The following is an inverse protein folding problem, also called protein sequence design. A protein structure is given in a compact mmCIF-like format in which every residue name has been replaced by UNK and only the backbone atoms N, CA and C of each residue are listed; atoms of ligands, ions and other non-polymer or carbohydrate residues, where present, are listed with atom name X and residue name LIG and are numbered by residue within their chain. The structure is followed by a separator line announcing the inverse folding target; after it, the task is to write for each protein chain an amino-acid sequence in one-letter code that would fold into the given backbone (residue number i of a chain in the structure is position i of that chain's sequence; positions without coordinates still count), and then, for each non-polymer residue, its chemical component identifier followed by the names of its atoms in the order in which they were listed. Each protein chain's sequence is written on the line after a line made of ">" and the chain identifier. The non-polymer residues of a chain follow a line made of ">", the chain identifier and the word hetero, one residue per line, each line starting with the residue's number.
data_IF_137276292747
#
_entry.id   IF_137276292747
#
_cell.length_a   1.000
_cell.length_b   1.000
_cell.length_c   1.000
_cell.angle_alpha   90.00
_cell.angle_beta   90.00
_cell.angle_gamma   90.00
#
_symmetry.space_group_name_H-M   'P 1'
#
loop_
_entity.id
_entity.type
_entity.pdbx_description
1 polymer ?
#
# COMPACT_ATOMS: atom_id res chain seq x y z
N UNK A 1 1.27 -2.56 -8.69
CA UNK A 1 2.04 -2.16 -7.75
C UNK A 1 1.32 -3.00 -6.65
N UNK A 2 2.11 -3.13 -5.60
CA UNK A 2 1.66 -3.84 -4.42
C UNK A 2 2.47 -2.72 -3.02
N UNK A 3 0.97 -2.42 -2.26
CA UNK A 3 0.99 -1.64 -0.86
C UNK A 3 1.17 -2.45 0.38
N UNK A 4 1.97 -3.13 0.67
CA UNK A 4 2.49 -3.63 1.52
C UNK A 4 1.71 -3.81 2.71
N UNK A 5 1.40 -4.63 3.11
CA UNK A 5 0.99 -5.25 4.52
C UNK A 5 1.50 -6.83 5.08
N UNK A 6 2.18 -6.20 6.27
CA UNK A 6 3.28 -7.03 6.80
C UNK A 6 3.89 -6.53 8.08
N UNK A 7 3.62 -7.62 8.93
CA UNK A 7 3.98 -7.53 10.25
C UNK A 7 5.63 -7.35 10.84
N UNK A 8 6.36 -8.00 10.24
CA UNK A 8 7.46 -9.00 9.96
C UNK A 8 8.13 -8.44 9.04
N UNK A 9 7.79 -7.83 7.79
CA UNK A 9 9.02 -7.67 6.98
C UNK A 9 9.56 -5.85 7.25
N UNK A 10 10.63 -6.32 7.66
CA UNK A 10 11.64 -5.05 8.36
C UNK A 10 12.33 -4.00 6.97
N UNK A 11 12.24 -4.67 5.93
CA UNK A 11 13.02 -4.26 4.40
C UNK A 11 11.48 -3.65 3.79
N UNK A 12 10.37 -4.00 3.96
CA UNK A 12 9.44 -3.49 3.54
C UNK A 12 8.17 -3.36 4.21
N UNK A 13 8.37 -2.71 5.61
CA UNK A 13 7.20 -2.12 6.34
C UNK A 13 5.95 -1.95 5.63
N UNK A 14 4.55 -2.72 6.39
CA UNK A 14 3.11 -2.05 5.73
C UNK A 14 3.03 -1.01 5.53
N UNK A 15 2.67 -0.36 4.37
CA UNK A 15 2.22 0.63 4.03
C UNK A 15 3.29 1.14 3.26
N UNK A 16 4.63 0.28 2.66
CA UNK A 16 5.76 0.53 1.75
C UNK A 16 4.90 -0.27 -0.03
N UNK A 17 5.24 0.90 -0.86
CA UNK A 17 5.12 0.19 -2.63
C UNK A 17 6.11 -0.73 -2.66
N UNK A 18 6.24 -2.36 -2.50
CA UNK A 18 6.81 -3.17 -2.64
C UNK A 18 7.69 -3.53 -3.92
N UNK A 19 8.90 -3.79 -3.60
CA UNK A 19 9.75 -3.95 -4.65
C UNK A 19 9.94 -2.71 -6.00
N UNK A 20 9.29 -1.31 -5.63
CA UNK A 20 9.65 -0.27 -6.75
C UNK A 20 10.82 0.06 -6.44
N UNK A 21 11.57 0.43 -5.05
CA UNK A 21 13.21 0.20 -5.25
C UNK A 21 13.36 1.75 -5.33
N UNK A 22 12.81 2.72 -5.35
CA UNK A 22 13.41 4.33 -5.31
C UNK A 22 12.64 5.00 -4.12
N UNK A 23 13.16 6.44 -3.96
CA UNK A 23 13.33 6.97 -2.93
C UNK A 23 11.19 7.49 -2.52
N UNK A 24 11.08 7.26 -1.74
CA UNK A 24 9.67 7.80 -0.86
C UNK A 24 8.99 6.26 -1.08
N UNK A 25 9.86 4.71 -1.51
CA UNK A 25 8.25 4.07 -1.74
C UNK A 25 8.30 2.89 -0.50
N UNK A 26 9.48 3.35 0.22
CA UNK A 26 9.83 2.46 1.36
C UNK A 26 9.12 2.94 2.74
N UNK A 27 8.13 2.50 3.42
CA UNK A 27 7.52 3.19 4.66
C UNK A 27 8.50 3.21 5.63
N UNK A 28 8.24 3.80 6.38
CA UNK A 28 8.55 3.88 8.34
C UNK A 28 7.86 2.87 8.73
N UNK A 29 8.34 2.13 9.61
CA UNK A 29 7.58 0.69 10.42
C UNK A 29 6.50 1.54 11.51
N UNK A 30 5.33 1.33 10.77
CA UNK A 30 4.19 1.88 11.61
C UNK A 30 4.23 1.02 12.81
N UNK A 31 3.41 1.21 13.90
CA UNK A 31 2.67 0.98 14.77
C UNK A 31 1.89 -0.01 15.30
N UNK A 32 2.24 -1.13 14.56
CA UNK A 32 0.56 -1.74 14.02
C UNK A 32 0.67 -3.17 15.37
N UNK A 33 0.11 -4.00 15.26
CA UNK A 33 0.09 -5.68 15.74
C UNK A 33 -0.98 -6.44 15.38
N UNK A 34 -0.40 -7.48 15.46
CA UNK A 34 -1.61 -8.71 15.26
C UNK A 34 -2.59 -8.72 15.61
N UNK A 35 -3.75 -8.90 15.45
CA UNK A 35 -5.10 -9.43 15.58
C UNK A 35 -5.68 -7.94 15.97
N UNK A 36 -4.99 -7.10 16.04
CA UNK A 36 -5.58 -5.25 15.54
C UNK A 36 -6.18 -5.18 13.85
N UNK A 37 -6.94 -4.14 13.80
CA UNK A 37 -7.68 -3.50 12.80
C UNK A 37 -6.53 -2.49 12.44
N UNK A 38 -6.22 -2.42 11.21
CA UNK A 38 -5.15 -1.17 10.69
C UNK A 38 -5.96 -0.67 9.07
N UNK A 39 -6.47 0.84 9.38
CA UNK A 39 -6.69 1.51 8.60
C UNK A 39 -5.61 1.87 7.52
N UNK A 40 -5.42 1.11 6.34
CA UNK A 40 -4.86 1.56 4.80
C UNK A 40 -5.38 2.29 3.91
N UNK A 41 -4.93 3.08 3.52
CA UNK A 41 -5.56 4.44 2.66
C UNK A 41 -4.51 4.31 1.35
N UNK A 42 -4.84 4.25 0.27
CA UNK A 42 -4.32 4.20 -0.91
C UNK A 42 -4.57 5.29 -1.91
N UNK A 43 -3.84 6.04 -2.47
CA UNK A 43 -4.14 7.08 -3.42
C UNK A 43 -3.14 6.29 -4.87
N UNK A 44 -3.72 6.13 -5.89
CA UNK A 44 -2.80 5.62 -6.86
C UNK A 44 -3.58 6.85 -7.97
N UNK A 45 -2.79 7.62 -8.32
CA UNK A 45 -2.86 8.54 -9.45
C UNK A 45 -2.06 8.91 -10.49
N UNK A 46 -1.90 8.47 -12.05
CA UNK A 46 -1.21 8.25 -12.74
C UNK A 46 0.07 6.75 -12.38
N UNK A 47 1.30 7.61 -11.98
CA UNK A 47 2.53 6.70 -11.34
C UNK A 47 2.86 7.55 -10.37
N UNK A 48 1.96 8.29 -9.57
CA UNK A 48 2.03 8.65 -8.21
C UNK A 48 1.04 8.20 -7.55
N UNK A 49 1.80 7.20 -6.33
CA UNK A 49 1.34 6.30 -5.07
C UNK A 49 1.93 6.73 -3.92
N UNK A 50 0.43 6.78 -3.19
CA UNK A 50 1.03 7.46 -1.77
C UNK A 50 0.00 6.21 -1.14
N UNK A 51 0.50 6.27 0.27
CA UNK A 51 -0.29 5.67 1.26
C UNK A 51 -0.60 5.82 2.48
N UNK A 52 -1.22 5.53 3.55
CA UNK A 52 -1.57 6.16 4.57
C UNK A 52 -1.46 4.55 6.09
N UNK A 53 -1.04 4.69 6.88
CA UNK A 53 -1.34 3.66 7.87
C UNK A 53 -1.83 4.32 9.43
N UNK A 54 -3.38 3.74 9.51
CA UNK A 54 -3.95 4.52 10.95
C UNK A 54 -4.23 6.00 10.68
N UNK A 55 -4.35 6.50 9.36
CA UNK A 55 -4.18 8.10 9.04
C UNK A 55 -2.90 9.04 9.11
N UNK A 56 -1.82 8.12 9.28
CA UNK A 56 -0.21 8.72 9.04
C UNK A 56 0.11 8.60 7.90
N UNK A 57 0.55 9.39 6.79
CA UNK A 57 1.63 9.25 5.56
C UNK A 57 2.26 8.09 6.24
N UNK A 58 2.71 7.40 5.04
CA UNK A 58 3.46 6.08 4.88
C UNK A 58 4.62 6.43 3.72
N UNK A 59 3.87 5.46 2.32
CA UNK A 59 4.79 5.89 1.78
C UNK A 59 4.25 6.88 0.45
N UNK A 60 5.49 7.57 -0.07
CA UNK A 60 5.14 8.81 -1.14
C UNK A 60 5.75 8.81 -2.56
N UNK A 61 5.67 7.57 -3.36
CA UNK A 61 7.03 8.09 -4.69
C UNK A 61 6.02 8.04 -6.02
N UNK A 62 7.24 8.01 -7.00
CA UNK A 62 6.68 8.55 -8.25
C UNK A 62 6.84 7.23 -9.03
N UNK A 63 6.66 6.16 -9.49
CA UNK A 63 7.18 5.50 -10.40
C UNK A 63 8.01 6.33 -11.77
N UNK A 64 9.12 6.53 -11.93
CA UNK A 64 9.85 6.96 -12.74
C UNK A 64 8.85 6.51 -14.88
N UNK A 65 9.28 5.07 -14.35
CA UNK A 65 8.58 4.68 -15.69
C UNK A 65 7.35 4.57 -16.15
N UNK A 66 6.65 4.82 -14.79
CA UNK A 66 4.89 4.94 -15.48
C UNK A 66 4.58 3.39 -15.60
N UNK A 67 4.87 2.57 -15.41
CA UNK A 67 5.03 1.25 -15.68
C UNK A 67 3.18 0.80 -16.06
N UNK A 68 2.65 0.93 -15.02
CA UNK A 68 1.00 0.29 -14.89
C UNK A 68 0.17 1.21 -14.75
N UNK A 69 -0.80 1.34 -16.14
CA UNK A 69 -1.64 2.81 -16.12
C UNK A 69 -3.09 2.13 -16.28
N UNK A 70 -3.37 1.17 -16.18
CA UNK A 70 -4.77 -0.05 -15.67
C UNK A 70 -4.54 -1.28 -15.06
N UNK A 71 -5.65 -1.66 -14.69
CA UNK A 71 -5.24 -3.01 -13.85
C UNK A 71 -6.56 -3.37 -12.66
N UNK A 72 -6.31 -4.47 -12.05
CA UNK A 72 -7.49 -4.59 -11.33
C UNK A 72 -6.84 -4.45 -9.89
N UNK A 73 -8.06 -4.43 -8.87
CA UNK A 73 -7.43 -4.60 -7.46
C UNK A 73 -7.48 -5.89 -6.99
N UNK A 74 -6.24 -6.67 -6.43
CA UNK A 74 -6.08 -7.71 -5.75
C UNK A 74 -5.78 -7.60 -4.30
N UNK A 75 -6.63 -8.30 -3.98
CA UNK A 75 -6.05 -8.64 -2.42
C UNK A 75 -5.09 -9.75 -2.16
N UNK A 76 -4.33 -10.05 -1.51
CA UNK A 76 -2.97 -10.69 -1.42
C UNK A 76 -3.05 -11.39 -0.18
N UNK A 77 -2.57 -12.66 0.06
CA UNK A 77 -2.32 -13.47 0.47
C UNK A 77 -0.98 -14.79 0.79
N UNK A 78 0.03 -13.61 1.27
CA UNK A 78 1.03 -14.74 0.68
C UNK A 78 1.73 -15.71 1.66
N UNK A 79 1.22 -15.93 2.34
CA UNK A 79 1.61 -17.07 3.40
C UNK A 79 0.58 -17.82 3.74
N UNK A 80 0.92 -19.51 3.35
CA UNK A 80 -0.86 -20.52 3.61
C UNK A 80 -0.49 -20.63 5.05
N UNK A 81 -0.28 -20.12 6.00
CA UNK A 81 -0.33 -20.49 7.21
C UNK A 81 -0.72 -19.28 7.88
N UNK A 82 -0.89 -18.34 7.48
CA UNK A 82 -1.14 -16.73 7.76
C UNK A 82 -2.92 -16.33 8.17
N UNK A 83 -2.63 -15.62 8.72
CA UNK A 83 -4.59 -15.25 8.54
C UNK A 83 -4.69 -13.68 7.79
N UNK A 84 -5.25 -13.20 6.91
CA UNK A 84 -5.53 -11.82 6.78
C UNK A 84 -7.28 -11.55 6.45
N UNK A 85 -7.26 -10.79 7.20
CA UNK A 85 -9.37 -10.39 7.29
C UNK A 85 -8.99 -9.14 6.93
N UNK A 86 -9.98 -8.84 5.93
CA UNK A 86 -10.19 -7.07 4.98
C UNK A 86 -11.71 -6.96 5.70
N UNK A 87 -12.28 -5.72 5.79
CA UNK A 87 -13.21 -5.31 6.26
C UNK A 87 -13.28 -3.53 5.08
N UNK A 88 -14.47 -3.44 4.92
CA UNK A 88 -14.84 -1.95 4.84
C UNK A 88 -14.10 -1.54 3.82
N UNK A 89 -13.75 -2.11 2.44
CA UNK A 89 -12.76 -1.97 1.22
C UNK A 89 -13.66 -0.99 0.44
N UNK A 90 -13.53 0.32 0.48
CA UNK A 90 -14.13 0.91 -0.29
C UNK A 90 -13.20 1.82 -1.48
N UNK A 91 -13.66 2.22 -2.67
CA UNK A 91 -13.21 2.45 -3.68
C UNK A 91 -13.48 3.93 -4.22
N UNK A 92 -12.82 4.62 -4.76
CA UNK A 92 -13.28 6.02 -5.45
C UNK A 92 -12.88 6.20 -6.39
N UNK A 93 -12.79 6.55 -7.69
CA UNK A 93 -12.25 7.09 -8.85
C UNK A 93 -12.06 8.01 -8.74
N UNK A 94 -11.26 8.78 -9.48
CA UNK A 94 -10.78 10.34 -9.69
C UNK A 94 -11.27 10.68 -10.91
N UNK A 95 -11.85 11.74 -10.59
CA UNK A 95 -12.31 12.59 -12.43
C UNK A 95 -11.09 13.12 -13.20
N UNK A 96 -11.11 12.93 -14.58
CA UNK A 96 -10.12 13.16 -15.26
C UNK A 96 -9.67 14.45 -14.80
N UNK A 97 -9.92 15.66 -14.24
CA UNK A 97 -9.62 16.97 -14.21
C UNK A 97 -9.08 16.88 -12.55
N UNK A 98 -9.06 15.94 -12.08
CA UNK A 98 -8.77 16.26 -10.46
C UNK A 98 -6.76 15.71 -10.24
#
# INVERSE_FOLDING_TARGET
>A
YEAQLDHGDNNNPTGSIYALNIEGARAQKPATKDGEWVEMRIRAVGNHLQTWINGKPAADCRDPYNRYKKGSILLQMHHLTGRVEFKEIKIRKFAKND
#
